data_IF_776290976380
#
_entry.id   IF_776290976380
#
_cell.length_a   1.000
_cell.length_b   1.000
_cell.length_c   1.000
_cell.angle_alpha   90.00
_cell.angle_beta   90.00
_cell.angle_gamma   90.00
#
_symmetry.space_group_name_H-M   'P 1'
#
loop_
_entity.id
_entity.type
_entity.pdbx_description
1 polymer ?
#
# COMPACT_ATOMS: atom_id res chain seq x y z
N UNK A 1 44.67 17.98 8.86
CA UNK A 1 43.99 17.92 7.41
C UNK A 1 44.54 19.03 6.79
N UNK A 2 44.55 18.88 5.58
CA UNK A 2 45.03 19.97 5.09
C UNK A 2 44.08 20.91 4.23
N UNK A 3 44.22 22.51 5.01
CA UNK A 3 42.99 23.01 4.58
C UNK A 3 42.62 23.68 3.05
N UNK A 4 43.47 23.30 2.14
CA UNK A 4 43.67 23.75 0.74
C UNK A 4 43.27 22.78 0.06
N UNK A 5 42.65 22.68 -1.18
CA UNK A 5 42.96 21.93 -2.51
C UNK A 5 43.95 22.33 -3.05
N UNK A 6 44.79 21.84 -3.12
CA UNK A 6 46.21 22.22 -4.04
C UNK A 6 45.99 21.40 -5.37
N UNK A 7 45.82 21.89 -6.19
CA UNK A 7 45.70 21.25 -7.86
C UNK A 7 47.15 22.15 -8.57
N UNK A 8 47.88 21.19 -9.52
CA UNK A 8 49.34 21.19 -9.79
C UNK A 8 49.68 20.78 -11.40
N UNK A 9 49.51 21.89 -12.29
CA UNK A 9 49.80 21.32 -13.48
C UNK A 9 48.45 20.39 -14.42
N UNK A 10 47.45 21.62 -14.41
CA UNK A 10 46.33 20.64 -14.60
C UNK A 10 46.25 21.22 -16.02
N UNK A 11 45.94 20.09 -16.99
CA UNK A 11 45.85 20.37 -18.30
C UNK A 11 44.66 19.54 -19.41
N UNK A 12 43.91 18.90 -18.65
CA UNK A 12 42.86 18.78 -19.20
C UNK A 12 41.83 19.54 -20.44
N UNK A 13 41.52 19.16 -21.06
CA UNK A 13 41.32 19.83 -22.48
C UNK A 13 41.59 20.63 -22.88
N UNK A 14 41.61 22.12 -22.73
CA UNK A 14 42.19 23.08 -22.64
C UNK A 14 42.64 23.90 -21.90
N UNK A 15 42.35 23.54 -20.77
CA UNK A 15 43.47 23.85 -19.48
C UNK A 15 45.31 24.21 -19.98
N UNK A 16 45.94 25.11 -19.66
CA UNK A 16 46.63 25.57 -19.82
C UNK A 16 47.55 25.20 -18.98
N UNK A 17 48.36 24.03 -18.46
CA UNK A 17 48.73 23.78 -17.03
C UNK A 17 49.02 24.50 -15.59
N UNK A 18 47.84 24.59 -15.25
CA UNK A 18 46.85 25.68 -14.52
C UNK A 18 47.38 24.62 -12.93
N UNK A 19 47.83 26.29 -12.13
CA UNK A 19 48.09 25.41 -10.92
C UNK A 19 47.31 26.39 -9.84
N UNK A 20 46.46 26.02 -9.22
CA UNK A 20 45.60 26.68 -7.74
C UNK A 20 45.55 25.70 -6.56
N UNK A 21 45.17 27.01 -5.82
CA UNK A 21 44.99 26.55 -4.46
C UNK A 21 43.61 27.00 -3.82
N UNK A 22 42.95 26.14 -3.42
CA UNK A 22 42.05 26.08 -3.10
C UNK A 22 41.27 26.46 -1.67
N UNK A 23 40.60 27.23 -1.09
CA UNK A 23 40.37 27.01 0.71
C UNK A 23 39.35 26.19 0.54
N UNK A 24 39.32 25.34 1.72
CA UNK A 24 38.30 23.84 2.10
C UNK A 24 37.70 24.61 2.71
N UNK A 25 36.33 23.70 2.99
CA UNK A 25 35.08 24.48 3.39
C UNK A 25 34.26 25.70 3.24
N UNK A 26 34.77 26.14 1.83
CA UNK A 26 34.35 27.41 1.31
C UNK A 26 33.11 27.26 0.06
N UNK A 27 32.64 28.16 -0.31
CA UNK A 27 32.06 28.22 -1.39
C UNK A 27 32.51 28.83 -2.67
N UNK A 28 32.93 28.23 -3.17
CA UNK A 28 33.85 28.36 -4.74
C UNK A 28 33.21 28.72 -5.87
N UNK A 29 33.00 29.53 -6.12
CA UNK A 29 32.34 29.51 -7.66
C UNK A 29 33.75 30.18 -8.65
N UNK A 30 33.53 29.06 -9.21
CA UNK A 30 34.20 28.83 -10.77
C UNK A 30 33.59 29.96 -11.89
N UNK A 31 33.94 30.93 -11.98
CA UNK A 31 33.31 31.84 -13.47
C UNK A 31 34.89 32.10 -14.52
N UNK A 32 34.06 32.76 -15.50
CA UNK A 32 34.40 33.30 -17.03
C UNK A 32 33.59 32.87 -18.32
N UNK A 33 34.14 33.44 -19.32
CA UNK A 33 33.32 33.26 -20.43
C UNK A 33 33.19 31.98 -20.53
N UNK A 34 31.99 31.36 -21.79
CA UNK A 34 31.86 30.16 -22.25
C UNK A 34 33.37 29.49 -23.44
N UNK A 35 33.18 28.48 -22.91
CA UNK A 35 34.66 27.46 -23.37
C UNK A 35 35.97 27.74 -22.56
N UNK A 36 35.86 28.54 -21.04
CA UNK A 36 37.21 29.12 -20.83
C UNK A 36 37.81 28.07 -19.73
N UNK A 37 36.71 26.48 -20.16
CA UNK A 37 37.75 25.56 -19.43
C UNK A 37 37.28 25.44 -18.05
N UNK A 38 36.22 26.06 -17.94
CA UNK A 38 35.53 25.81 -16.20
C UNK A 38 35.16 24.26 -15.99
N UNK A 39 34.36 23.92 -17.19
CA UNK A 39 33.73 22.51 -16.51
C UNK A 39 34.86 21.54 -16.34
N UNK A 40 36.38 22.12 -17.62
CA UNK A 40 37.13 20.97 -17.54
C UNK A 40 37.98 20.88 -16.19
N UNK A 41 38.29 22.02 -15.36
CA UNK A 41 38.58 22.64 -14.11
C UNK A 41 37.77 21.80 -12.68
N UNK A 42 36.31 21.99 -13.21
CA UNK A 42 35.30 21.44 -11.78
C UNK A 42 35.15 20.32 -12.07
N UNK A 43 34.62 19.50 -13.21
CA UNK A 43 34.16 18.32 -13.51
C UNK A 43 35.11 17.07 -13.63
N UNK A 44 35.87 17.91 -15.00
CA UNK A 44 37.01 16.81 -16.11
C UNK A 44 37.95 16.64 -14.52
N UNK A 45 38.23 17.23 -14.10
CA UNK A 45 39.53 17.59 -13.38
C UNK A 45 39.23 17.27 -11.72
N UNK A 46 38.44 18.13 -10.81
CA UNK A 46 38.36 18.26 -9.59
C UNK A 46 37.34 16.94 -9.24
N UNK A 47 36.05 17.40 -9.51
CA UNK A 47 35.54 15.93 -9.15
C UNK A 47 35.91 14.99 -9.98
N UNK A 48 36.63 14.27 -11.05
CA UNK A 48 36.68 13.13 -11.58
C UNK A 48 37.79 12.69 -10.94
N UNK A 49 38.83 13.59 -10.20
CA UNK A 49 39.99 12.90 -9.11
C UNK A 49 39.02 12.58 -7.51
N UNK A 50 38.20 13.57 -7.25
CA UNK A 50 37.53 12.85 -6.00
C UNK A 50 37.06 11.89 -6.52
N UNK A 51 36.14 11.52 -6.82
CA UNK A 51 35.42 10.41 -7.15
C UNK A 51 36.52 8.71 -7.61
N UNK A 52 37.60 9.50 -8.08
CA UNK A 52 38.72 8.12 -8.83
C UNK A 52 38.80 7.60 -7.33
N UNK A 53 39.69 8.72 -6.29
CA UNK A 53 40.10 8.90 -5.28
C UNK A 53 39.26 7.81 -4.30
N UNK A 54 37.86 8.04 -4.21
CA UNK A 54 36.86 7.49 -3.63
C UNK A 54 36.46 6.05 -3.86
N UNK A 55 36.63 5.99 -5.16
CA UNK A 55 36.31 4.60 -5.76
C UNK A 55 37.69 3.61 -5.75
N UNK A 56 38.82 4.58 -5.12
CA UNK A 56 40.00 3.52 -5.26
C UNK A 56 40.01 3.40 -3.61
N UNK A 57 39.58 3.94 -2.90
CA UNK A 57 39.71 3.50 -1.06
C UNK A 57 38.79 2.10 -1.21
N UNK A 58 37.87 1.99 -2.08
CA UNK A 58 36.91 1.14 -1.70
C UNK A 58 37.12 -0.54 -2.15
N UNK A 59 36.61 -1.52 -1.66
CA UNK A 59 37.12 -3.29 -1.93
C UNK A 59 37.52 -3.63 -2.97
N UNK A 60 38.49 -4.30 -3.01
CA UNK A 60 38.53 -4.97 -4.73
C UNK A 60 37.41 -5.56 -5.31
N UNK A 61 36.47 -6.14 -4.53
CA UNK A 61 35.12 -6.98 -5.18
C UNK A 61 33.92 -5.26 -5.88
N UNK A 62 34.35 -4.32 -5.13
CA UNK A 62 33.33 -3.02 -5.53
C UNK A 62 33.83 -2.55 -7.00
N UNK A 63 35.54 -2.62 -6.93
CA UNK A 63 36.05 -1.54 -8.17
C UNK A 63 35.84 -2.94 -9.19
N UNK A 64 35.20 -3.75 -9.30
CA UNK A 64 34.56 -4.86 -10.46
C UNK A 64 33.37 -4.19 -11.07
N UNK A 65 32.46 -3.37 -10.15
CA UNK A 65 31.44 -2.88 -10.74
C UNK A 65 31.56 -1.20 -11.30
N UNK A 66 32.15 -0.79 -10.56
CA UNK A 66 32.50 0.65 -10.97
C UNK A 66 33.04 1.09 -12.13
N UNK A 67 32.48 1.98 -12.75
CA UNK A 67 33.35 2.49 -14.09
C UNK A 67 34.66 3.42 -13.57
N UNK A 68 35.85 2.61 -14.15
CA UNK A 68 36.98 3.20 -14.09
C UNK A 68 37.03 4.79 -14.95
N UNK A 69 36.95 5.11 -13.75
CA UNK A 69 36.81 6.78 -14.04
C UNK A 69 39.07 7.15 -14.50
N UNK A 70 38.47 7.44 -16.56
CA UNK A 70 39.90 7.54 -16.57
C UNK A 70 40.68 8.93 -15.35
N UNK A 71 41.93 9.10 -15.05
CA UNK A 71 42.59 9.53 -14.43
C UNK A 71 42.90 11.09 -15.53
N UNK A 72 42.49 12.02 -14.69
CA UNK A 72 42.34 12.97 -15.28
C UNK A 72 44.14 13.70 -15.80
N UNK A 73 44.72 14.64 -16.36
CA UNK A 73 45.41 15.11 -17.10
C UNK A 73 46.06 16.24 -15.73
N UNK A 74 46.66 15.66 -15.10
CA UNK A 74 47.09 16.94 -14.05
C UNK A 74 48.30 16.19 -13.07
N UNK A 75 49.58 17.19 -12.87
CA UNK A 75 50.70 16.40 -12.43
C UNK A 75 49.93 15.96 -11.09
N UNK A 76 49.70 16.57 -10.01
CA UNK A 76 49.30 16.59 -8.33
C UNK A 76 47.73 17.16 -7.58
N UNK A 77 47.11 16.52 -7.57
CA UNK A 77 45.81 17.15 -6.49
C UNK A 77 46.13 16.38 -4.98
N UNK A 78 46.25 17.60 -4.50
CA UNK A 78 46.30 17.06 -2.55
C UNK A 78 44.79 18.04 -2.25
N UNK A 79 44.39 17.29 -1.10
CA UNK A 79 43.66 17.80 -0.03
C UNK A 79 42.51 18.16 -0.15
N UNK A 80 41.89 17.01 -1.58
CA UNK A 80 41.04 16.74 -2.31
C UNK A 80 39.94 15.41 -1.35
N UNK A 81 38.53 16.00 -1.25
CA UNK A 81 37.42 15.17 -0.61
C UNK A 81 37.01 14.42 -1.64
N UNK A 82 36.40 13.33 -1.29
CA UNK A 82 35.63 12.32 -2.40
C UNK A 82 34.53 13.82 -2.70
N UNK A 83 34.23 13.54 -3.72
CA UNK A 83 33.35 14.63 -4.57
C UNK A 83 31.78 13.84 -4.83
N UNK A 84 30.88 14.72 -5.35
CA UNK A 84 29.63 14.50 -5.61
C UNK A 84 29.56 15.70 -6.91
N UNK A 85 29.09 15.47 -8.07
CA UNK A 85 28.79 15.86 -9.15
C UNK A 85 27.44 16.62 -9.10
N UNK A 86 26.74 17.52 -9.04
CA UNK A 86 25.17 17.41 -9.22
C UNK A 86 25.00 17.97 -10.28
N UNK A 87 24.97 17.70 -11.51
CA UNK A 87 24.37 18.15 -13.18
C UNK A 87 23.22 18.45 -13.68
N UNK A 88 22.61 19.06 -13.93
CA UNK A 88 21.58 19.60 -15.07
C UNK A 88 21.65 18.37 -16.04
N UNK A 89 21.84 17.04 -15.95
CA UNK A 89 21.70 15.97 -16.87
C UNK A 89 19.88 15.71 -16.21
N UNK A 90 19.31 15.39 -17.48
CA UNK A 90 18.53 15.20 -17.54
C UNK A 90 18.31 13.92 -17.22
N UNK A 91 17.86 13.26 -16.07
CA UNK A 91 18.33 11.87 -15.47
C UNK A 91 16.78 10.90 -16.64
N UNK A 92 17.21 10.00 -17.33
CA UNK A 92 16.52 8.96 -17.52
C UNK A 92 15.33 8.91 -17.19
N UNK A 93 14.58 9.61 -18.22
CA UNK A 93 12.61 9.18 -17.82
C UNK A 93 12.42 8.40 -17.62
N UNK A 94 12.09 7.60 -16.80
CA UNK A 94 11.02 6.16 -16.98
C UNK A 94 9.64 6.29 -16.63
N UNK A 95 8.82 5.84 -17.06
CA UNK A 95 7.43 6.23 -17.28
C UNK A 95 6.94 6.19 -15.97
N UNK A 96 8.03 5.23 -14.87
CA UNK A 96 7.16 5.00 -13.26
C UNK A 96 8.06 5.70 -12.48
N UNK A 97 8.90 6.21 -13.11
CA UNK A 97 10.07 7.32 -11.62
C UNK A 97 9.10 8.51 -11.68
N UNK A 98 8.69 9.14 -10.83
CA UNK A 98 7.81 10.38 -9.99
C UNK A 98 9.19 11.01 -8.99
N UNK A 99 8.89 12.25 -9.22
CA UNK A 99 9.13 13.37 -7.79
C UNK A 99 9.05 12.81 -6.52
N UNK A 100 8.36 11.77 -6.08
CA UNK A 100 8.72 11.17 -5.00
C UNK A 100 8.77 9.95 -5.07
N UNK A 101 9.38 9.11 -5.91
CA UNK A 101 10.65 8.05 -6.11
C UNK A 101 11.50 8.42 -5.71
N UNK A 102 11.95 9.29 -6.75
CA UNK A 102 13.27 10.12 -7.13
C UNK A 102 14.12 10.83 -5.79
N UNK A 103 12.98 11.56 -4.67
CA UNK A 103 13.18 11.98 -3.40
C UNK A 103 12.88 11.16 -1.99
N UNK A 104 12.85 9.65 -2.61
CA UNK A 104 12.30 8.53 -1.71
C UNK A 104 11.02 9.04 -0.83
N UNK A 105 10.78 10.50 -0.67
CA UNK A 105 9.54 10.68 0.07
C UNK A 105 8.29 9.39 -0.10
N UNK A 106 8.50 8.70 -1.24
CA UNK A 106 7.34 7.93 -1.30
C UNK A 106 7.51 6.84 -0.70
N UNK A 107 8.65 6.49 -0.61
CA UNK A 107 8.44 5.31 0.17
C UNK A 107 8.43 5.94 2.07
N UNK A 108 8.95 6.75 2.66
CA UNK A 108 8.35 6.95 3.51
C UNK A 108 6.86 7.19 3.91
N UNK A 109 5.86 7.66 2.86
CA UNK A 109 5.09 7.56 2.94
C UNK A 109 4.30 6.19 2.77
N UNK A 110 4.65 5.51 1.77
CA UNK A 110 3.91 3.94 1.93
C UNK A 110 4.68 3.37 3.45
N UNK A 111 5.47 3.66 3.92
CA UNK A 111 5.89 2.90 5.19
C UNK A 111 4.38 3.54 6.45
N UNK A 112 3.99 5.05 6.18
CA UNK A 112 3.01 5.84 6.71
C UNK A 112 1.66 5.04 6.75
N UNK A 113 1.38 5.00 5.25
CA UNK A 113 0.36 4.99 5.06
C UNK A 113 -0.21 2.99 5.45
N UNK A 114 1.15 2.27 5.61
CA UNK A 114 1.57 0.74 6.06
C UNK A 114 1.12 0.65 7.48
N UNK A 115 1.72 1.53 8.57
CA UNK A 115 1.49 1.18 10.00
C UNK A 115 0.58 2.04 10.70
N UNK A 116 -0.04 3.35 10.11
CA UNK A 116 -0.64 4.20 11.10
C UNK A 116 -2.34 4.29 9.96
N UNK A 117 -2.24 3.90 9.11
CA UNK A 117 -2.97 4.37 7.82
C UNK A 117 -4.22 2.84 8.49
N UNK A 118 -5.49 3.99 8.37
CA UNK A 118 -6.83 3.39 8.52
C UNK A 118 -7.52 2.84 7.38
N UNK A 119 -8.19 1.40 7.21
CA UNK A 119 -8.79 0.97 6.24
C UNK A 119 -9.89 1.24 6.49
N UNK A 120 -11.23 1.68 5.46
CA UNK A 120 -12.37 1.69 5.64
C UNK A 120 -12.79 0.49 4.49
N UNK A 121 -14.35 0.08 4.75
CA UNK A 121 -15.13 -0.63 4.24
C UNK A 121 -15.78 0.46 3.21
N UNK A 122 -15.69 0.25 1.87
CA UNK A 122 -16.40 1.36 0.70
C UNK A 122 -18.10 0.67 0.45
N UNK A 123 -17.99 -0.72 1.49
CA UNK A 123 -19.49 -0.80 1.06
C UNK A 123 -20.19 -1.22 -0.11
N UNK A 124 -21.44 -1.65 -0.66
CA UNK A 124 -21.87 -1.97 -2.33
C UNK A 124 -22.13 -0.47 -2.58
N UNK A 125 -22.20 -0.44 -3.72
CA UNK A 125 -22.20 0.83 -4.90
C UNK A 125 -24.24 1.51 -4.28
N UNK A 126 -24.79 0.51 -4.13
CA UNK A 126 -26.14 1.35 -3.31
C UNK A 126 -26.44 1.39 -1.84
N UNK A 127 -25.58 0.85 -1.08
CA UNK A 127 -25.18 0.90 0.62
C UNK A 127 -23.74 0.87 0.70
N UNK A 128 -23.54 1.95 1.28
CA UNK A 128 -22.21 2.47 1.41
C UNK A 128 -21.74 2.36 2.74
N UNK A 129 -20.90 1.63 3.73
CA UNK A 129 -20.58 1.00 4.63
C UNK A 129 -19.90 2.22 5.66
N UNK A 130 -18.93 2.65 5.05
CA UNK A 130 -17.77 3.53 5.96
C UNK A 130 -17.33 2.88 7.21
N UNK A 131 -17.52 1.38 7.31
CA UNK A 131 -17.10 1.48 8.72
C UNK A 131 -15.61 0.62 8.58
N UNK A 132 -14.78 1.35 9.66
CA UNK A 132 -12.93 1.22 9.96
C UNK A 132 -13.35 -0.46 9.71
N UNK A 133 -12.33 -1.03 8.78
CA UNK A 133 -11.45 -2.53 9.28
C UNK A 133 -10.58 -2.56 10.66
N UNK A 134 -10.38 -3.16 11.38
CA UNK A 134 -9.92 -3.69 12.34
C UNK A 134 -10.11 -5.15 12.60
N UNK A 135 -9.24 -5.75 12.96
CA UNK A 135 -9.08 -6.64 13.50
C UNK A 135 -9.72 -6.59 15.19
N UNK A 136 -11.30 -6.86 15.59
CA UNK A 136 -11.72 -7.08 16.65
C UNK A 136 -10.80 -7.67 17.63
N UNK A 137 -11.19 -7.95 19.09
CA UNK A 137 -10.40 -8.65 19.99
C UNK A 137 -12.03 -8.96 20.93
N UNK A 138 -11.77 -10.16 21.76
CA UNK A 138 -12.52 -10.17 22.93
C UNK A 138 -12.99 -9.23 23.93
N UNK A 139 -12.25 -8.09 24.17
CA UNK A 139 -11.81 -6.66 24.55
C UNK A 139 -13.03 -5.60 24.18
N UNK A 140 -12.46 -5.10 22.92
CA UNK A 140 -12.79 -4.53 22.07
C UNK A 140 -13.99 -4.98 21.98
N UNK A 141 -15.10 -6.00 21.42
CA UNK A 141 -16.31 -6.35 21.16
C UNK A 141 -16.80 -6.25 22.52
N UNK A 142 -16.04 -6.47 24.16
CA UNK A 142 -16.14 -6.30 25.28
C UNK A 142 -17.07 -4.73 25.65
N UNK A 143 -15.97 -4.17 25.22
CA UNK A 143 -16.35 -2.44 25.62
C UNK A 143 -17.07 -2.14 24.38
N UNK A 144 -17.39 -2.43 23.42
CA UNK A 144 -18.62 -1.90 21.82
C UNK A 144 -19.67 -2.31 22.89
N UNK A 145 -19.90 -3.78 23.40
CA UNK A 145 -21.29 -4.57 23.73
C UNK A 145 -21.58 -3.42 25.08
N UNK A 146 -20.47 -2.98 25.68
CA UNK A 146 -21.00 -2.11 27.55
C UNK A 146 -21.27 -0.74 27.05
N UNK A 147 -20.92 -0.12 25.92
CA UNK A 147 -21.26 1.02 25.37
C UNK A 147 -22.85 1.10 25.12
N UNK A 148 -23.62 -0.29 24.83
CA UNK A 148 -24.96 -0.02 24.83
C UNK A 148 -25.63 0.61 26.09
N UNK A 149 -27.23 1.13 25.81
CA UNK A 149 -27.36 1.68 27.07
C UNK A 149 -27.69 0.11 28.68
N UNK A 150 -27.51 0.94 29.58
CA UNK A 150 -27.53 -0.33 30.44
C UNK A 150 -28.80 -0.62 30.73
N UNK A 151 -28.75 -2.35 31.03
CA UNK A 151 -30.00 -2.99 31.03
C UNK A 151 -30.49 -4.00 29.90
N UNK A 152 -30.02 -3.17 28.73
CA UNK A 152 -30.35 -3.99 27.49
C UNK A 152 -30.43 -4.90 27.44
N UNK A 153 -30.72 -6.29 27.25
CA UNK A 153 -30.89 -7.31 27.00
C UNK A 153 -29.94 -8.06 25.87
N UNK A 154 -29.15 -8.84 26.07
CA UNK A 154 -27.79 -9.32 24.51
C UNK A 154 -27.82 -10.64 24.78
N UNK A 155 -27.97 -11.51 23.07
CA UNK A 155 -27.50 -12.51 23.24
C UNK A 155 -26.25 -12.32 22.45
N UNK A 156 -25.37 -13.36 22.93
CA UNK A 156 -23.54 -13.74 22.26
C UNK A 156 -24.36 -14.63 21.49
N UNK A 157 -23.61 -14.73 20.23
CA UNK A 157 -23.64 -15.54 19.40
C UNK A 157 -22.78 -15.87 18.53
N UNK A 158 -22.92 -16.74 17.92
CA UNK A 158 -21.41 -16.63 17.00
C UNK A 158 -22.54 -17.37 15.82
N UNK A 159 -21.52 -16.95 14.57
CA UNK A 159 -22.24 -17.23 13.43
C UNK A 159 -21.86 -18.85 12.97
N UNK A 160 -22.69 -19.39 12.37
CA UNK A 160 -22.67 -21.19 11.72
C UNK A 160 -22.97 -20.81 9.94
N UNK A 161 -21.51 -20.90 9.41
CA UNK A 161 -21.90 -21.56 7.97
C UNK A 161 -22.53 -22.34 7.67
N UNK A 162 -23.73 -22.04 6.76
CA UNK A 162 -23.99 -23.20 6.53
C UNK A 162 -23.56 -23.45 4.85
N UNK A 163 -24.12 -25.01 5.23
CA UNK A 163 -22.89 -25.86 3.54
C UNK A 163 -24.30 -26.47 2.89
N UNK A 164 -24.31 -26.62 1.61
CA UNK A 164 -25.66 -26.86 1.09
C UNK A 164 -25.05 -28.98 1.03
N UNK A 165 -24.17 -29.11 1.59
CA UNK A 165 -23.63 -30.40 1.90
C UNK A 165 -24.02 -31.45 2.80
N UNK A 166 -24.26 -30.45 4.31
CA UNK A 166 -24.71 -30.77 5.46
C UNK A 166 -26.26 -30.67 5.90
N UNK A 167 -26.50 -31.83 6.40
CA UNK A 167 -28.23 -32.11 6.15
C UNK A 167 -28.30 -31.52 7.87
N UNK A 168 -29.63 -31.27 8.07
CA UNK A 168 -30.35 -30.10 9.26
C UNK A 168 -30.08 -31.65 10.64
N UNK A 169 -30.11 -32.57 10.39
CA UNK A 169 -30.50 -33.52 11.24
C UNK A 169 -28.47 -33.98 12.17
N UNK A 170 -27.53 -33.42 10.96
CA UNK A 170 -26.22 -33.07 11.18
C UNK A 170 -25.86 -31.91 12.05
N UNK A 171 -26.15 -30.81 11.68
CA UNK A 171 -26.23 -29.77 12.49
C UNK A 171 -26.83 -29.59 13.30
N UNK A 172 -27.94 -30.60 13.76
CA UNK A 172 -28.45 -30.09 15.02
C UNK A 172 -27.64 -31.07 15.94
N UNK A 173 -27.33 -32.31 15.61
CA UNK A 173 -26.60 -33.51 16.35
C UNK A 173 -25.43 -32.62 16.82
N UNK A 174 -24.52 -32.05 15.78
CA UNK A 174 -23.13 -31.88 16.27
C UNK A 174 -23.61 -30.38 17.38
N UNK A 175 -24.10 -29.47 17.13
CA UNK A 175 -24.64 -28.38 17.68
C UNK A 175 -25.11 -28.87 19.32
N UNK A 176 -26.26 -30.21 19.65
CA UNK A 176 -25.79 -30.47 20.71
C UNK A 176 -24.56 -31.45 21.37
N UNK A 177 -23.95 -32.13 20.90
CA UNK A 177 -22.92 -32.95 21.25
C UNK A 177 -21.71 -31.48 21.43
N UNK A 178 -21.45 -30.12 21.08
CA UNK A 178 -21.26 -28.83 21.56
C UNK A 178 -21.98 -28.31 22.88
N UNK A 179 -23.04 -28.86 23.14
CA UNK A 179 -23.77 -28.34 24.33
C UNK A 179 -24.62 -27.03 24.21
N UNK A 180 -24.62 -26.51 22.64
CA UNK A 180 -25.37 -26.08 22.86
C UNK A 180 -27.01 -26.38 22.73
N UNK A 181 -27.95 -25.40 23.26
CA UNK A 181 -29.09 -25.89 22.86
C UNK A 181 -30.50 -24.76 22.15
N UNK A 182 -29.60 -23.26 21.76
CA UNK A 182 -30.35 -22.17 21.38
C UNK A 182 -29.94 -21.44 20.00
N UNK A 183 -30.83 -21.86 18.85
CA UNK A 183 -30.14 -20.69 17.83
C UNK A 183 -31.32 -19.67 17.73
N UNK A 184 -30.36 -18.80 16.96
CA UNK A 184 -31.66 -17.91 16.38
C UNK A 184 -31.48 -17.90 14.46
N UNK A 185 -32.57 -18.43 14.12
CA UNK A 185 -32.41 -18.51 12.49
C UNK A 185 -33.27 -17.81 12.34
N UNK A 186 -32.79 -16.54 10.88
CA UNK A 186 -33.59 -15.81 10.50
C UNK A 186 -33.92 -14.73 11.67
N UNK A 187 -33.49 -14.33 12.77
CA UNK A 187 -33.71 -13.61 13.86
C UNK A 187 -34.97 -14.16 14.80
N UNK A 188 -35.06 -15.39 14.38
CA UNK A 188 -36.51 -16.37 15.95
C UNK A 188 -35.73 -17.01 15.89
N UNK A 189 -35.68 -17.14 17.58
CA UNK A 189 -35.31 -17.66 18.76
C UNK A 189 -35.38 -19.09 18.45
N UNK A 190 -35.30 -20.17 18.56
CA UNK A 190 -35.12 -21.56 18.70
C UNK A 190 -34.33 -22.55 19.61
N UNK A 191 -35.42 -23.42 19.72
CA UNK A 191 -34.78 -24.48 21.25
C UNK A 191 -34.57 -25.59 20.40
N UNK A 192 -33.60 -26.45 20.53
CA UNK A 192 -32.95 -27.52 19.37
C UNK A 192 -34.02 -28.66 19.59
N UNK A 193 -34.12 -29.21 21.10
CA UNK A 193 -35.31 -29.98 21.71
C UNK A 193 -36.69 -29.47 21.16
N UNK A 194 -36.60 -28.27 20.91
CA UNK A 194 -38.48 -28.19 20.43
C UNK A 194 -38.58 -27.70 19.17
N UNK A 195 -37.79 -28.17 17.92
CA UNK A 195 -38.00 -28.06 16.63
C UNK A 195 -39.38 -27.66 16.40
N UNK A 196 -39.80 -26.98 15.83
CA UNK A 196 -41.25 -27.88 15.02
C UNK A 196 -40.79 -28.48 14.13
N UNK A 197 -41.93 -29.34 13.99
CA UNK A 197 -41.73 -30.16 12.42
C UNK A 197 -41.82 -29.96 11.07
N UNK A 198 -40.86 -30.02 10.20
CA UNK A 198 -40.83 -29.48 9.07
C UNK A 198 -39.60 -28.12 8.77
N UNK A 199 -39.16 -28.02 9.84
CA UNK A 199 -38.09 -26.72 9.44
C UNK A 199 -36.84 -27.43 9.19
N UNK A 200 -35.92 -26.63 8.34
CA UNK A 200 -34.72 -27.36 7.69
C UNK A 200 -33.84 -25.83 8.12
N UNK A 201 -33.03 -26.12 9.40
CA UNK A 201 -32.53 -24.76 9.60
C UNK A 201 -31.12 -24.53 8.45
N UNK A 202 -30.81 -25.93 7.54
CA UNK A 202 -30.22 -25.53 6.25
C UNK A 202 -30.61 -24.43 5.29
N UNK A 203 -31.48 -24.18 5.27
CA UNK A 203 -32.43 -23.12 4.39
C UNK A 203 -32.50 -21.80 5.32
N UNK A 204 -31.92 -21.37 6.31
CA UNK A 204 -31.90 -20.25 6.68
C UNK A 204 -31.51 -19.35 5.89
N UNK A 205 -31.00 -18.09 5.89
CA UNK A 205 -30.32 -17.53 4.97
C UNK A 205 -29.26 -16.80 6.42
N UNK A 206 -29.33 -16.65 7.38
CA UNK A 206 -28.53 -16.73 8.85
C UNK A 206 -28.88 -17.73 9.73
N UNK A 207 -27.76 -18.49 10.74
CA UNK A 207 -28.04 -18.76 11.70
C UNK A 207 -26.99 -18.77 12.94
N UNK A 208 -27.62 -18.30 13.54
CA UNK A 208 -26.58 -17.45 14.81
C UNK A 208 -26.74 -19.05 15.93
N UNK A 209 -25.39 -19.25 16.33
CA UNK A 209 -25.68 -19.97 17.86
C UNK A 209 -25.53 -19.44 19.12
N UNK A 210 -26.68 -19.40 20.16
CA UNK A 210 -26.58 -18.74 21.10
C UNK A 210 -25.62 -19.28 22.18
N UNK A 211 -24.60 -18.55 22.35
CA UNK A 211 -23.41 -18.79 23.67
C UNK A 211 -24.22 -18.63 25.10
N UNK A 212 -24.55 -17.33 25.16
CA UNK A 212 -24.86 -16.62 26.62
C UNK A 212 -26.30 -15.52 26.20
N UNK A 213 -26.64 -15.73 27.43
CA UNK A 213 -27.84 -14.46 27.13
C UNK A 213 -27.63 -13.07 28.54
N UNK A 214 -27.02 -12.52 28.12
CA UNK A 214 -26.63 -11.76 29.23
C UNK A 214 -27.19 -10.13 29.24
N UNK A 215 -27.08 -9.63 30.59
CA UNK A 215 -27.89 -8.10 30.39
C UNK A 215 -26.94 -6.71 30.54
N UNK A 216 -26.89 -6.15 29.85
CA UNK A 216 -25.93 -5.27 29.24
C UNK A 216 -25.52 -4.41 30.91
N UNK A 217 -24.26 -4.96 31.72
CA UNK A 217 -24.00 -4.11 32.54
C UNK A 217 -22.55 -4.64 33.26
N UNK A 218 -21.76 -3.29 33.43
CA UNK A 218 -20.69 -3.11 33.85
C UNK A 218 -19.67 -4.05 35.04
N UNK A 219 -20.77 -4.53 35.91
CA UNK A 219 -20.35 -5.51 36.61
C UNK A 219 -20.45 -6.87 36.45
N UNK A 220 -20.86 -7.03 34.98
CA UNK A 220 -20.74 -9.00 34.32
C UNK A 220 -20.15 -8.45 32.83
N UNK A 221 -18.92 -7.28 32.96
CA UNK A 221 -18.07 -7.53 32.61
C UNK A 221 -16.74 -8.92 32.24
N UNK A 222 -16.59 -9.30 33.00
CA UNK A 222 -16.02 -11.08 32.79
C UNK A 222 -16.75 -11.86 32.10
N UNK A 223 -17.90 -11.90 32.30
CA UNK A 223 -18.95 -13.03 32.22
C UNK A 223 -19.42 -12.58 30.53
N UNK A 224 -19.24 -11.09 30.25
CA UNK A 224 -19.58 -10.64 28.95
C UNK A 224 -18.26 -11.04 28.32
N UNK A 225 -16.99 -11.00 28.67
CA UNK A 225 -15.35 -11.82 27.80
C UNK A 225 -15.43 -12.72 27.80
N UNK A 226 -16.01 -13.68 28.88
CA UNK A 226 -15.88 -14.94 28.25
C UNK A 226 -16.78 -15.79 27.48
N UNK A 227 -17.80 -15.52 27.70
CA UNK A 227 -18.85 -15.65 26.58
C UNK A 227 -18.64 -15.54 25.04
N UNK A 228 -17.90 -14.13 25.44
CA UNK A 228 -17.64 -13.62 23.77
C UNK A 228 -15.92 -14.15 22.95
N UNK A 229 -15.41 -14.67 24.20
CA UNK A 229 -14.22 -15.23 23.90
C UNK A 229 -14.67 -17.03 23.14
N UNK A 230 -15.87 -17.46 23.94
CA UNK A 230 -16.55 -19.04 23.23
C UNK A 230 -16.99 -18.25 22.27
N UNK A 231 -17.32 -17.13 22.06
CA UNK A 231 -18.15 -16.96 20.55
C UNK A 231 -17.37 -16.38 19.59
N UNK A 232 -15.90 -16.18 20.08
CA UNK A 232 -14.72 -15.89 18.82
C UNK A 232 -13.94 -17.45 18.37
N UNK A 233 -13.67 -18.43 19.26
CA UNK A 233 -13.62 -19.33 19.17
C UNK A 233 -14.06 -20.26 18.28
N UNK A 234 -15.46 -20.60 18.65
CA UNK A 234 -16.59 -21.83 18.15
C UNK A 234 -17.00 -20.71 16.79
N UNK A 235 -16.63 -19.69 16.31
CA UNK A 235 -17.54 -18.93 15.52
C UNK A 235 -15.91 -18.84 14.42
N UNK A 236 -15.15 -19.71 14.54
CA UNK A 236 -13.81 -19.23 13.87
C UNK A 236 -12.98 -17.87 13.58
N UNK A 237 -13.43 -16.94 14.91
CA UNK A 237 -13.46 -15.78 14.84
C UNK A 237 -14.03 -14.68 14.64
N UNK A 238 -15.38 -14.85 14.12
CA UNK A 238 -16.89 -14.38 14.17
C UNK A 238 -17.67 -14.44 15.69
N UNK A 239 -18.24 -13.35 15.89
CA UNK A 239 -18.79 -12.74 17.42
C UNK A 239 -20.04 -11.99 16.59
N UNK A 240 -20.85 -12.71 17.32
CA UNK A 240 -22.73 -11.61 16.78
C UNK A 240 -22.74 -11.19 18.19
N UNK A 241 -23.18 -10.01 18.75
CA UNK A 241 -24.03 -9.64 19.89
C UNK A 241 -25.57 -9.18 19.17
N UNK A 242 -26.44 -9.83 19.85
CA UNK A 242 -27.94 -9.24 18.98
C UNK A 242 -28.67 -8.74 20.35
N UNK A 243 -28.67 -7.83 20.21
CA UNK A 243 -28.90 -6.36 21.50
C UNK A 243 -30.98 -6.41 21.27
N UNK A 244 -31.87 -6.77 22.54
CA UNK A 244 -33.18 -7.24 22.17
C UNK A 244 -33.44 -5.50 21.92
N UNK A 245 -34.15 -5.83 20.69
CA UNK A 245 -34.65 -4.19 20.08
C UNK A 245 -33.37 -3.12 19.57
N UNK A 246 -32.48 -3.54 19.33
CA UNK A 246 -31.67 -3.18 18.67
C UNK A 246 -31.02 -3.68 17.12
N UNK A 247 -30.25 -3.08 16.37
CA UNK A 247 -29.57 -3.83 15.24
C UNK A 247 -28.36 -4.69 16.10
N UNK A 248 -28.00 -5.72 15.29
CA UNK A 248 -26.71 -6.57 16.05
C UNK A 248 -25.65 -6.24 15.50
N UNK A 249 -25.17 -5.89 16.92
CA UNK A 249 -23.24 -5.71 16.48
C UNK A 249 -22.15 -6.85 16.40
N UNK A 250 -22.02 -6.75 14.78
CA UNK A 250 -20.97 -7.66 14.38
C UNK A 250 -19.33 -7.74 14.62
N UNK A 251 -18.51 -8.88 14.89
CA UNK A 251 -16.92 -8.26 14.89
C UNK A 251 -16.28 -9.55 14.77
N UNK A 252 -15.37 -9.54 14.12
CA UNK A 252 -14.50 -10.23 13.38
C UNK A 252 -12.97 -10.25 14.20
N UNK A 253 -12.31 -11.20 13.98
CA UNK A 253 -10.97 -10.87 14.28
C UNK A 253 -9.95 -10.87 13.38
N UNK A 254 -10.33 -11.03 12.13
CA UNK A 254 -9.77 -10.98 10.56
C UNK A 254 -9.85 -9.52 10.26
N UNK A 255 -8.86 -9.26 9.32
CA UNK A 255 -8.95 -8.27 8.83
C UNK A 255 -10.26 -7.78 7.63
N UNK A 256 -11.26 -8.02 7.94
CA UNK A 256 -12.27 -8.16 7.16
C UNK A 256 -13.68 -7.22 7.62
N UNK A 257 -14.35 -6.49 6.82
CA UNK A 257 -15.61 -6.05 7.27
C UNK A 257 -16.93 -6.96 7.78
N UNK A 258 -16.87 -7.34 9.26
CA UNK A 258 -18.28 -8.42 9.38
C UNK A 258 -19.40 -7.87 8.68
N UNK A 259 -20.11 -7.08 8.08
CA UNK A 259 -21.10 -6.67 7.36
C UNK A 259 -21.49 -6.89 5.99
N UNK A 260 -19.61 -6.98 5.37
CA UNK A 260 -19.60 -7.17 4.12
C UNK A 260 -18.70 -8.15 3.90
N UNK A 261 -18.92 -9.19 3.92
CA UNK A 261 -17.79 -10.59 4.03
C UNK A 261 -16.95 -10.76 2.76
N UNK A 262 -17.96 -10.54 1.57
CA UNK A 262 -17.65 -11.18 0.74
C UNK A 262 -16.58 -9.71 -0.26
N UNK A 263 -16.60 -8.86 0.31
CA UNK A 263 -15.46 -7.84 0.23
C UNK A 263 -14.00 -8.04 1.15
N UNK A 264 -12.92 -8.55 -0.30
CA UNK A 264 -11.61 -8.64 0.26
C UNK A 264 -10.65 -7.80 0.58
N UNK A 265 -9.93 -7.71 1.91
CA UNK A 265 -9.21 -6.84 2.20
C UNK A 265 -7.95 -7.28 2.18
N UNK A 266 -6.49 -6.45 1.71
CA UNK A 266 -5.47 -7.18 2.50
C UNK A 266 -5.12 -6.00 3.62
N UNK A 267 -3.94 -6.82 4.57
CA UNK A 267 -3.70 -6.06 5.11
C UNK A 267 -2.39 -5.26 4.70
N UNK A 268 -2.94 -4.18 5.42
CA UNK A 268 -2.01 -3.13 5.25
C UNK A 268 -0.29 -3.33 5.03
N UNK A 269 0.31 -2.97 3.81
CA UNK A 269 2.04 -3.33 3.92
C UNK A 269 2.13 -2.33 2.76
N UNK A 270 3.86 -1.95 3.26
CA UNK A 270 4.33 -1.24 2.53
C UNK A 270 4.25 -1.19 0.76
N UNK A 271 4.09 -2.44 0.13
CA UNK A 271 4.18 -3.37 -0.85
C UNK A 271 2.79 -2.89 -1.54
N UNK A 272 1.80 -3.03 -0.75
CA UNK A 272 0.48 -2.43 -1.57
C UNK A 272 0.45 -1.02 -1.42
N UNK A 273 1.22 -0.10 -1.09
CA UNK A 273 1.01 1.12 -1.46
C UNK A 273 2.37 1.35 -2.40
N UNK A 274 3.05 0.37 -3.13
CA UNK A 274 3.86 0.21 -4.09
C UNK A 274 3.31 0.60 -5.68
N UNK A 275 2.74 1.48 -6.16
CA UNK A 275 2.54 1.35 -8.21
C UNK A 275 3.43 0.62 -8.93
N UNK A 276 4.62 0.40 -8.15
CA UNK A 276 5.96 -0.68 -8.82
C UNK A 276 6.15 -1.95 -8.51
N UNK A 277 4.99 -2.25 -7.39
CA UNK A 277 4.69 -3.30 -7.08
C UNK A 277 3.35 -4.20 -7.74
N UNK A 278 3.44 -5.27 -8.30
CA UNK A 278 1.94 -6.01 -8.87
C UNK A 278 0.99 -6.16 -7.23
N UNK A 279 1.48 -6.19 -6.33
CA UNK A 279 0.40 -6.11 -5.28
C UNK A 279 -0.28 -4.92 -4.65
N UNK A 280 0.14 -3.67 -5.10
CA UNK A 280 0.01 -2.01 -5.20
C UNK A 280 -0.37 -1.09 -6.36
N UNK A 281 -0.02 -1.94 -7.75
CA UNK A 281 -0.37 -1.57 -8.72
C UNK A 281 -1.40 -1.32 -9.32
N UNK A 282 -2.42 -0.61 -9.74
CA UNK A 282 -3.43 -0.55 -10.41
C UNK A 282 -3.83 -1.52 -11.57
N UNK A 283 -4.43 -2.74 -11.35
CA UNK A 283 -4.69 -3.35 -12.33
C UNK A 283 -4.96 -3.26 -14.18
N UNK A 284 -5.74 -1.83 -14.08
CA UNK A 284 -6.27 -1.10 -15.56
C UNK A 284 -4.46 -0.97 -16.36
N UNK A 285 -4.00 -0.01 -15.52
CA UNK A 285 -3.17 0.28 -15.58
C UNK A 285 -1.23 0.28 -15.19
N UNK A 286 -1.83 -1.09 -15.00
CA UNK A 286 -0.31 -1.88 -14.30
C UNK A 286 0.52 -0.80 -13.57
N UNK A 287 0.36 0.22 -12.78
CA UNK A 287 0.86 0.90 -12.27
C UNK A 287 1.35 2.35 -12.63
N UNK A 288 1.37 2.65 -13.91
CA UNK A 288 1.81 3.61 -15.24
C UNK A 288 0.75 4.89 -14.21
N UNK A 289 -0.69 4.35 -14.27
CA UNK A 289 -1.70 5.88 -14.07
C UNK A 289 -1.87 6.34 -15.09
N UNK A 290 -1.63 6.20 -16.41
CA UNK A 290 -2.30 6.15 -17.68
C UNK A 290 -2.62 5.16 -18.46
N UNK A 291 -3.50 5.02 -18.97
CA UNK A 291 -4.27 4.16 -20.10
C UNK A 291 -4.04 4.51 -21.85
N UNK A 292 -2.98 4.41 -22.56
CA UNK A 292 -3.43 4.90 -23.96
C UNK A 292 -4.75 4.61 -24.12
N UNK A 293 -5.33 5.53 -24.99
CA UNK A 293 -6.55 5.58 -25.38
C UNK A 293 -6.81 5.79 -26.67
N UNK A 294 -7.47 5.77 -27.90
CA UNK A 294 -7.62 6.65 -28.78
C UNK A 294 -8.24 8.00 -28.64
N UNK A 295 -8.00 9.19 -28.94
CA UNK A 295 -8.68 10.34 -28.97
C UNK A 295 -9.53 10.79 -30.01
N UNK A 296 -10.72 11.00 -29.88
CA UNK A 296 -11.26 11.28 -30.93
C UNK A 296 -11.34 12.52 -31.74
N UNK A 297 -10.31 13.45 -30.60
CA UNK A 297 -10.69 14.47 -31.38
C UNK A 297 -9.03 14.20 -31.93
N UNK A 298 -8.25 14.01 -32.12
CA UNK A 298 -6.55 13.34 -32.85
C UNK A 298 -7.43 12.98 -34.04
N UNK A 299 -8.47 12.03 -34.37
CA UNK A 299 -9.01 11.66 -35.57
C UNK A 299 -9.42 12.43 -36.14
N UNK A 300 -10.33 12.78 -35.43
CA UNK A 300 -11.12 13.74 -36.41
C UNK A 300 -10.97 15.48 -36.29
N UNK A 301 -9.86 15.64 -36.59
CA UNK A 301 -9.42 17.39 -36.44
C UNK A 301 -10.11 18.34 -36.72
N UNK A 302 -11.09 18.12 -37.78
CA UNK A 302 -12.06 18.91 -38.16
C UNK A 302 -13.11 18.53 -38.90
N UNK A 303 -14.64 18.33 -38.03
CA UNK A 303 -15.76 17.29 -37.62
C UNK A 303 -16.30 18.49 -38.85
N UNK A 304 -15.83 20.05 -39.83
CA UNK A 304 -16.91 20.18 -40.40
C UNK A 304 -16.49 20.23 -42.09
N UNK A 305 -14.98 19.35 -42.13
CA UNK A 305 -15.28 18.85 -43.53
C UNK A 305 -15.54 17.53 -43.76
N UNK A 306 -16.35 17.67 -45.15
CA UNK A 306 -16.48 15.88 -45.41
C UNK A 306 -15.61 15.06 -45.53
N UNK A 307 -15.98 13.86 -45.27
CA UNK A 307 -15.47 12.58 -45.59
C UNK A 307 -14.09 12.43 -46.83
N UNK A 308 -15.01 13.21 -47.95
CA UNK A 308 -13.97 13.19 -49.38
C UNK A 308 -13.01 14.48 -49.25
N UNK A 309 -13.30 15.14 -48.59
CA UNK A 309 -12.09 16.84 -47.49
C UNK A 309 -11.70 16.14 -46.75
N UNK A 310 -11.50 14.89 -46.31
CA UNK A 310 -10.44 13.83 -45.44
C UNK A 310 -10.80 14.82 -44.15
N UNK A 311 -12.02 14.82 -43.36
CA UNK A 311 -12.36 14.66 -42.03
C UNK A 311 -11.81 13.76 -41.03
N UNK A 312 -11.01 12.88 -41.66
CA UNK A 312 -10.42 11.53 -41.20
C UNK A 312 -9.01 11.48 -40.75
N UNK A 313 -8.28 12.20 -40.32
CA UNK A 313 -6.70 12.37 -40.65
C UNK A 313 -6.51 10.94 -40.88
N UNK A 314 -6.41 9.66 -39.56
CA UNK A 314 -5.53 8.28 -40.55
C UNK A 314 -5.54 7.95 -41.31
N UNK A 315 -7.22 8.45 -42.28
CA UNK A 315 -7.38 7.43 -43.73
C UNK A 315 -6.09 7.96 -44.55
N UNK A 316 -5.50 9.49 -44.57
CA UNK A 316 -5.03 9.97 -45.66
C UNK A 316 -3.54 9.94 -45.30
N UNK A 317 -3.02 8.88 -44.30
CA UNK A 317 -1.71 8.88 -44.03
C UNK A 317 -1.25 7.72 -44.82
N UNK A 318 -0.37 7.58 -45.44
CA UNK A 318 0.23 6.59 -46.20
C UNK A 318 0.29 5.35 -45.48
N UNK A 319 -0.39 3.81 -45.99
CA UNK A 319 -0.74 2.73 -45.25
C UNK A 319 0.81 2.31 -45.44
N UNK A 320 1.48 1.93 -44.60
CA UNK A 320 2.32 0.78 -44.75
C UNK A 320 2.05 -0.28 -44.87
N UNK A 321 2.31 -0.81 -46.52
CA UNK A 321 2.16 -2.33 -46.87
C UNK A 321 3.27 -3.32 -46.18
N UNK A 322 2.71 -3.78 -45.70
CA UNK A 322 3.79 -4.89 -44.53
C UNK A 322 4.33 -6.23 -45.63
#
# INVERSE_FOLDING_TARGET
MKDRIVIRGARQHNLKNLDLDLPRRAVIVVTGPSGSGKSSLAFDTVYAEGQRRYVESLSTYAKQFLDRMEKPDVDRVDGISPAVAIEQRNPTKTSRSTVGTATEVYDYLRLLWARVGRTYCPGHPETPCGREIRPDSVQTATDATLALPAGTRAMVCFPLPLSARVTHALVVENLRALGFVRVLADGKEMHLDELPEGIDLTRAGELLVVVDRIKVDPEQSGRLADSLGTAFTEGEGEAVVVPVGMAPLRFTDRFRCPDHPEIEFATPSPQLFSFNNPYGSCPECTGFGAVLRLDESLIVCNPARSLAEGAVDPWRMPRYEA
#
